data_IF_263777122068
#
_entry.id   IF_263777122068
#
_cell.length_a   1.000
_cell.length_b   1.000
_cell.length_c   1.000
_cell.angle_alpha   90.00
_cell.angle_beta   90.00
_cell.angle_gamma   90.00
#
_symmetry.space_group_name_H-M   'P 1'
#
loop_
_entity.id
_entity.type
_entity.pdbx_description
1 polymer ?
#
# COMPACT_ATOMS: atom_id res chain seq x y z
N UNK A 1 -2.81 -10.19 -14.14
CA UNK A 1 -2.39 -8.46 -12.81
C UNK A 1 -0.71 -8.57 -12.58
N UNK A 2 0.11 -7.98 -13.18
CA UNK A 2 1.29 -7.63 -13.00
C UNK A 2 1.44 -6.33 -12.51
N UNK A 3 0.85 -5.46 -11.62
CA UNK A 3 1.29 -4.18 -11.36
C UNK A 3 2.61 -4.51 -10.66
N UNK A 4 3.56 -3.75 -11.78
CA UNK A 4 5.15 -3.75 -11.50
C UNK A 4 5.17 -2.08 -10.99
N UNK A 5 5.04 -2.33 -9.49
CA UNK A 5 6.28 -0.70 -8.23
C UNK A 5 7.15 -1.36 -7.88
N UNK A 6 8.57 -0.90 -8.67
CA UNK A 6 9.73 -1.55 -8.44
C UNK A 6 10.10 -0.05 -7.69
N UNK A 7 9.76 -0.06 -6.33
CA UNK A 7 11.05 1.04 -5.22
C UNK A 7 11.19 -0.15 -4.53
N UNK A 8 12.68 -0.29 -4.10
CA UNK A 8 13.57 -1.07 -3.53
C UNK A 8 13.26 -0.79 -2.09
N UNK A 9 12.57 -0.12 -1.65
CA UNK A 9 12.69 0.86 -0.41
C UNK A 9 11.52 0.39 0.26
N UNK A 10 11.38 -0.22 1.57
CA UNK A 10 10.47 -0.87 2.31
C UNK A 10 9.61 -1.67 2.02
N UNK A 11 10.08 -3.27 2.36
CA UNK A 11 9.47 -4.45 2.30
C UNK A 11 8.77 -4.73 3.69
N UNK A 12 8.99 -3.98 4.09
CA UNK A 12 8.33 -4.47 5.67
C UNK A 12 6.76 -3.40 5.82
N UNK A 13 6.79 -2.45 4.94
CA UNK A 13 5.67 -1.34 5.22
C UNK A 13 4.41 -2.10 4.61
N UNK A 14 3.93 -3.36 4.78
CA UNK A 14 3.27 -4.26 4.53
C UNK A 14 2.83 -5.44 5.25
N UNK A 15 3.70 -5.16 5.69
CA UNK A 15 3.12 -6.28 7.29
C UNK A 15 2.54 -6.05 7.78
N UNK A 16 2.40 -4.71 8.83
CA UNK A 16 1.27 -4.34 9.56
C UNK A 16 0.31 -4.09 8.96
N UNK A 17 -0.12 -3.97 7.79
CA UNK A 17 -1.56 -4.32 6.88
C UNK A 17 -2.00 -5.70 7.09
N UNK A 18 -1.65 -6.74 7.07
CA UNK A 18 -2.12 -8.11 7.39
C UNK A 18 -2.56 -8.36 8.44
N UNK A 19 -1.88 -7.79 9.39
CA UNK A 19 -1.91 -8.35 10.97
C UNK A 19 -3.12 -7.77 11.63
N UNK A 20 -3.57 -6.81 11.48
CA UNK A 20 -5.05 -5.92 12.30
C UNK A 20 -6.22 -6.43 11.61
N UNK A 21 -6.29 -7.85 11.42
CA UNK A 21 -7.70 -8.39 11.20
C UNK A 21 -7.71 -9.70 11.61
N UNK A 22 -8.71 -10.15 13.00
CA UNK A 22 -8.88 -11.30 13.36
C UNK A 22 -7.55 -12.06 13.92
N UNK A 23 -6.84 -11.24 14.88
CA UNK A 23 -5.93 -12.24 15.89
C UNK A 23 -5.55 -11.43 17.37
N UNK A 24 -6.21 -10.90 18.29
CA UNK A 24 -5.04 -10.48 19.24
C UNK A 24 -4.04 -11.60 20.36
N UNK A 25 -3.85 -12.88 19.74
CA UNK A 25 -3.09 -14.11 19.86
C UNK A 25 -2.28 -13.63 18.74
N UNK A 26 -0.86 -12.98 19.32
CA UNK A 26 0.42 -13.36 19.20
C UNK A 26 0.81 -14.41 18.66
N UNK A 27 1.27 -15.25 17.01
CA UNK A 27 1.78 -16.83 17.24
C UNK A 27 3.23 -16.99 17.06
N UNK A 28 3.68 -17.95 17.78
CA UNK A 28 4.81 -18.14 18.23
C UNK A 28 5.85 -16.84 18.49
N UNK A 29 5.99 -16.43 19.70
CA UNK A 29 7.23 -15.44 20.47
C UNK A 29 7.88 -14.83 19.44
N UNK A 30 7.57 -14.36 18.04
CA UNK A 30 8.59 -13.74 17.31
C UNK A 30 8.20 -12.30 16.34
N UNK A 31 9.36 -11.28 16.23
CA UNK A 31 9.05 -10.36 15.68
C UNK A 31 10.15 -9.82 14.44
N UNK A 32 9.71 -9.79 13.50
CA UNK A 32 10.38 -9.50 12.19
C UNK A 32 10.79 -8.32 11.97
N UNK A 33 12.29 -7.49 11.89
CA UNK A 33 12.60 -6.76 12.01
C UNK A 33 13.63 -6.15 10.68
N UNK A 34 13.70 -5.50 10.28
CA UNK A 34 14.81 -4.96 8.91
C UNK A 34 15.64 -3.64 9.53
N UNK A 35 17.11 -3.87 9.68
CA UNK A 35 18.22 -2.64 10.42
C UNK A 35 18.99 -1.96 9.29
N UNK A 36 18.50 -1.54 8.34
CA UNK A 36 19.51 -0.81 7.23
C UNK A 36 20.53 0.18 7.90
N UNK A 37 21.60 0.44 6.78
CA UNK A 37 22.68 1.56 7.00
C UNK A 37 23.25 1.88 6.05
N UNK A 38 23.11 2.90 5.34
CA UNK A 38 23.60 3.28 3.87
C UNK A 38 22.80 2.31 2.92
N UNK A 39 21.87 1.77 2.99
CA UNK A 39 21.40 0.94 1.84
C UNK A 39 21.88 -0.68 2.10
N UNK A 40 22.70 -0.86 3.26
CA UNK A 40 23.17 -2.31 3.12
C UNK A 40 22.30 -2.34 5.16
N UNK A 41 22.51 -4.19 4.63
CA UNK A 41 21.63 -4.79 6.25
C UNK A 41 22.62 -4.45 7.05
N UNK A 42 21.82 -4.21 8.40
CA UNK A 42 22.35 -4.83 9.84
C UNK A 42 21.83 -5.69 10.46
N UNK A 43 22.99 -6.40 10.83
CA UNK A 43 22.68 -7.16 12.04
C UNK A 43 22.06 -6.19 12.88
N UNK A 44 20.76 -7.23 13.63
CA UNK A 44 19.90 -6.27 15.06
C UNK A 44 21.18 -6.53 16.73
N UNK A 45 21.26 -7.43 16.05
CA UNK A 45 22.85 -7.69 17.53
C UNK A 45 23.66 -6.51 17.67
N UNK A 46 23.78 -5.59 16.47
CA UNK A 46 25.19 -4.63 16.04
C UNK A 46 24.43 -3.54 16.37
N UNK A 47 23.08 -3.38 16.55
CA UNK A 47 22.44 -1.83 17.46
C UNK A 47 23.25 -1.61 18.67
N UNK A 48 23.06 -2.43 19.30
CA UNK A 48 23.63 -1.80 20.84
C UNK A 48 25.29 -1.64 20.65
N UNK A 49 25.54 -1.89 20.13
CA UNK A 49 27.35 -2.29 19.95
C UNK A 49 27.23 -0.35 19.01
N UNK A 50 26.89 -0.27 17.72
CA UNK A 50 26.67 1.17 17.31
C UNK A 50 25.99 2.56 18.24
N UNK A 51 25.01 2.32 19.02
CA UNK A 51 24.37 2.77 20.24
C UNK A 51 25.42 3.45 20.86
N UNK A 52 26.35 2.40 21.79
CA UNK A 52 27.96 2.50 22.23
C UNK A 52 29.08 3.53 21.57
N UNK A 53 29.00 3.37 20.53
CA UNK A 53 30.19 4.09 19.77
C UNK A 53 29.78 5.33 19.60
N UNK A 54 28.17 5.46 19.81
CA UNK A 54 27.62 6.86 19.78
C UNK A 54 27.52 7.67 20.84
N UNK A 55 27.91 7.06 22.01
CA UNK A 55 27.76 7.13 23.09
C UNK A 55 26.25 7.49 23.65
N UNK A 56 25.36 6.70 22.74
CA UNK A 56 23.67 6.82 23.34
C UNK A 56 23.20 6.21 24.56
N UNK A 57 22.92 6.21 25.57
CA UNK A 57 22.44 4.98 26.42
C UNK A 57 21.28 4.53 26.14
N UNK A 58 20.84 3.23 26.74
CA UNK A 58 19.96 3.00 26.42
C UNK A 58 19.23 1.62 27.25
N UNK A 59 18.17 1.50 26.70
CA UNK A 59 17.40 0.87 27.77
C UNK A 59 18.09 -0.86 28.37
N UNK A 60 18.16 -0.74 29.68
CA UNK A 60 19.35 -1.65 30.01
C UNK A 60 18.34 -2.97 29.86
N UNK A 61 19.46 -4.07 29.26
CA UNK A 61 18.92 -5.57 29.13
C UNK A 61 18.70 -6.09 27.27
N UNK A 62 18.17 -4.97 26.84
CA UNK A 62 18.16 -5.13 25.23
C UNK A 62 19.70 -5.77 24.55
N UNK A 63 20.48 -5.27 25.30
CA UNK A 63 22.03 -5.66 24.37
C UNK A 63 22.02 -6.97 24.70
N UNK A 64 21.65 -7.46 26.07
CA UNK A 64 22.19 -8.70 26.82
C UNK A 64 20.85 -9.92 26.02
N UNK A 65 19.63 -9.45 25.92
CA UNK A 65 18.44 -10.56 25.39
C UNK A 65 18.62 -10.47 23.29
N UNK A 66 19.66 -9.46 22.76
CA UNK A 66 19.85 -9.60 21.41
C UNK A 66 21.15 -10.34 21.25
N UNK A 67 22.02 -10.79 22.09
CA UNK A 67 23.01 -11.49 22.23
C UNK A 67 22.58 -13.50 22.39
N UNK A 68 21.53 -13.55 23.67
CA UNK A 68 20.95 -14.73 23.46
C UNK A 68 19.77 -15.34 22.84
N UNK A 69 19.02 -13.97 22.29
CA UNK A 69 18.20 -13.85 21.53
C UNK A 69 18.35 -15.09 20.39
N UNK A 70 17.29 -15.94 19.64
CA UNK A 70 17.42 -17.02 18.69
C UNK A 70 16.65 -16.18 17.29
N UNK A 71 18.02 -15.78 16.43
CA UNK A 71 17.33 -14.70 15.44
C UNK A 71 17.80 -15.53 14.36
N UNK A 72 16.96 -15.74 13.00
CA UNK A 72 17.20 -16.18 11.69
C UNK A 72 16.97 -14.93 11.25
N UNK A 73 18.38 -14.71 10.11
CA UNK A 73 18.52 -14.15 9.06
C UNK A 73 18.11 -14.35 7.80
N UNK A 74 17.16 -13.91 6.95
CA UNK A 74 16.83 -14.17 5.68
C UNK A 74 17.38 -13.66 4.75
N UNK A 75 19.07 -14.20 4.63
CA UNK A 75 19.83 -13.91 3.39
C UNK A 75 19.43 -13.21 2.45
N UNK A 76 18.45 -13.48 1.20
CA UNK A 76 18.38 -12.89 0.08
C UNK A 76 17.77 -10.83 0.68
N UNK A 77 16.53 -11.24 1.49
CA UNK A 77 15.75 -9.86 1.67
C UNK A 77 16.44 -8.96 3.14
N UNK A 78 17.29 -9.62 3.50
CA UNK A 78 18.13 -9.19 4.64
C UNK A 78 17.07 -8.69 6.23
N UNK A 79 15.92 -9.63 5.97
CA UNK A 79 15.03 -9.68 6.96
C UNK A 79 15.44 -10.65 8.44
N UNK A 80 15.62 -10.02 9.34
CA UNK A 80 15.74 -11.14 10.49
C UNK A 80 14.24 -11.21 11.01
N UNK A 81 14.08 -12.65 11.51
CA UNK A 81 12.97 -12.95 12.56
C UNK A 81 13.77 -13.37 13.95
N UNK A 82 13.48 -12.33 15.02
CA UNK A 82 14.00 -12.46 16.36
C UNK A 82 12.72 -13.15 17.53
N UNK A 83 13.28 -14.05 18.01
CA UNK A 83 12.17 -15.10 18.64
C UNK A 83 12.34 -13.69 20.02
N UNK A 84 11.24 -13.18 20.47
CA UNK A 84 10.34 -12.24 21.02
C UNK A 84 9.57 -13.24 22.29
N UNK A 85 9.39 -12.93 23.84
CA UNK A 85 8.29 -13.46 24.80
C UNK A 85 7.93 -12.11 25.51
N UNK A 86 6.51 -12.47 25.85
CA UNK A 86 6.21 -11.63 26.77
C UNK A 86 6.68 -11.41 28.54
N UNK A 87 7.79 -13.11 28.92
CA UNK A 87 8.32 -12.87 30.07
C UNK A 87 9.73 -12.54 30.06
N UNK A 88 10.04 -11.90 28.43
CA UNK A 88 11.68 -11.54 28.26
C UNK A 88 11.74 -10.36 27.66
N UNK A 89 11.66 -10.16 26.57
CA UNK A 89 11.62 -8.72 25.76
C UNK A 89 10.01 -9.17 24.26
N UNK A 90 9.39 -8.23 24.91
CA UNK A 90 8.01 -8.17 23.87
C UNK A 90 8.39 -7.82 22.81
N UNK A 91 7.27 -8.00 21.67
CA UNK A 91 7.34 -7.76 20.46
C UNK A 91 7.57 -6.06 20.41
N UNK A 92 7.02 -5.60 21.07
CA UNK A 92 6.50 -3.96 21.60
C UNK A 92 7.64 -3.64 21.78
N UNK A 93 8.41 -3.83 23.28
CA UNK A 93 9.59 -3.40 23.80
C UNK A 93 11.10 -3.69 22.63
N UNK A 94 10.88 -4.50 21.73
CA UNK A 94 12.00 -4.65 21.04
C UNK A 94 12.00 -3.76 19.77
N UNK A 95 10.62 -3.35 19.35
CA UNK A 95 10.33 -2.45 18.00
C UNK A 95 10.24 -1.09 18.54
N UNK A 96 9.82 -0.79 19.78
CA UNK A 96 10.06 0.49 20.38
C UNK A 96 11.51 0.75 20.54
N UNK A 97 12.03 -0.27 21.08
CA UNK A 97 14.02 -0.04 21.17
C UNK A 97 14.31 0.25 19.42
N UNK A 98 13.95 -0.46 18.54
CA UNK A 98 14.70 -0.01 17.29
C UNK A 98 14.47 1.30 16.78
N UNK A 99 13.01 1.43 17.04
CA UNK A 99 12.38 2.46 16.86
C UNK A 99 13.17 4.15 17.35
N UNK A 100 13.59 4.02 18.93
CA UNK A 100 14.75 4.64 19.82
C UNK A 100 15.74 5.20 18.87
N UNK A 101 16.49 3.61 18.36
CA UNK A 101 17.58 3.65 18.22
C UNK A 101 17.51 4.54 16.62
N UNK A 102 16.94 4.28 15.78
CA UNK A 102 17.22 5.23 14.16
C UNK A 102 16.58 6.40 14.77
N UNK A 103 15.99 6.50 15.92
CA UNK A 103 16.03 8.26 15.71
C UNK A 103 17.40 9.08 16.40
N UNK A 104 18.53 7.56 16.92
CA UNK A 104 19.25 8.66 17.77
C UNK A 104 20.24 8.27 16.93
N UNK A 105 20.80 7.52 15.73
CA UNK A 105 22.14 6.94 15.07
C UNK A 105 21.10 7.79 13.40
N UNK A 106 22.40 8.69 13.43
CA UNK A 106 21.79 9.26 12.11
C UNK A 106 22.28 7.87 10.62
N UNK A 107 21.38 8.05 10.19
CA UNK A 107 21.82 7.00 8.72
C UNK A 107 21.39 5.74 9.34
N UNK A 108 20.90 5.04 10.38
CA UNK A 108 20.42 3.92 10.74
C UNK A 108 18.55 3.88 10.51
N UNK A 109 17.65 3.08 9.50
CA UNK A 109 16.68 2.60 9.13
C UNK A 109 16.36 1.63 10.11
N UNK A 110 15.02 1.46 10.48
CA UNK A 110 15.11 0.39 11.34
C UNK A 110 13.11 0.18 10.89
N UNK A 111 12.82 -1.26 10.72
CA UNK A 111 11.41 -1.12 10.72
C UNK A 111 11.16 -2.43 11.29
N UNK A 112 10.26 -2.61 11.86
CA UNK A 112 9.96 -3.77 12.77
C UNK A 112 8.24 -4.08 12.88
N UNK A 113 8.04 -5.57 12.87
CA UNK A 113 6.40 -5.75 12.95
C UNK A 113 6.69 -7.02 13.83
N UNK A 114 5.70 -6.92 14.99
CA UNK A 114 5.22 -8.41 15.70
C UNK A 114 4.94 -9.38 14.58
N UNK A 115 5.07 -10.93 14.83
CA UNK A 115 4.46 -12.14 14.18
C UNK A 115 2.98 -12.52 14.21
N UNK A 116 2.24 -11.89 13.43
CA UNK A 116 1.01 -12.50 13.33
C UNK A 116 0.65 -13.42 13.13
N UNK A 117 -0.50 -14.22 14.01
CA UNK A 117 -1.49 -15.63 13.11
C UNK A 117 -2.07 -14.95 12.22
N UNK A 118 -1.55 -15.54 10.97
CA UNK A 118 -2.72 -16.18 10.31
C UNK A 118 -3.53 -16.81 10.69
N UNK A 119 -4.73 -16.92 10.69
CA UNK A 119 -5.76 -17.72 10.97
C UNK A 119 -6.35 -17.64 9.48
N UNK A 120 -6.09 -18.41 8.67
CA UNK A 120 -7.46 -18.81 7.58
C UNK A 120 -8.54 -19.32 8.06
N UNK A 121 -9.38 -18.10 8.45
CA UNK A 121 -10.79 -18.54 8.91
C UNK A 121 -11.85 -17.09 9.07
N UNK A 122 -12.39 -17.20 8.02
CA UNK A 122 -13.66 -16.74 7.68
C UNK A 122 -14.50 -17.29 6.73
N UNK A 123 -15.00 -18.47 6.47
CA UNK A 123 -15.89 -18.63 5.24
C UNK A 123 -17.33 -17.34 4.52
N UNK A 124 -17.29 -16.67 5.00
CA UNK A 124 -18.20 -15.00 4.82
C UNK A 124 -17.54 -15.07 3.52
N UNK A 125 -18.32 -15.10 2.65
CA UNK A 125 -18.53 -14.85 1.05
C UNK A 125 -18.76 -13.42 0.83
N UNK A 126 -19.15 -12.83 2.31
CA UNK A 126 -19.04 -11.50 2.10
C UNK A 126 -18.18 -10.52 2.19
N UNK A 127 -18.04 -9.15 1.32
CA UNK A 127 -17.44 -8.30 1.87
C UNK A 127 -17.98 -7.14 2.84
N UNK A 128 -18.79 -7.44 3.39
CA UNK A 128 -19.91 -6.21 4.62
C UNK A 128 -20.05 -5.39 3.78
N UNK A 129 -20.51 -5.68 2.54
CA UNK A 129 -21.18 -4.64 1.96
C UNK A 129 -22.38 -4.92 1.05
N UNK A 130 -23.21 -3.91 0.50
CA UNK A 130 -24.47 -4.20 -0.07
C UNK A 130 -24.31 -4.09 -1.47
N UNK A 131 -23.85 -4.28 -1.87
CA UNK A 131 -23.41 -4.18 -3.35
C UNK A 131 -23.60 -5.19 -4.20
N UNK A 132 -24.62 -5.81 -4.91
CA UNK A 132 -24.84 -6.88 -5.04
C UNK A 132 -24.00 -7.92 -6.11
N UNK A 133 -23.24 -7.72 -6.44
CA UNK A 133 -21.61 -8.39 -7.38
C UNK A 133 -20.73 -8.37 -6.89
N UNK A 134 -20.40 -8.00 -4.96
CA UNK A 134 -19.59 -8.20 -4.28
C UNK A 134 -18.99 -9.26 -3.55
N UNK A 135 -20.30 -10.30 -3.76
CA UNK A 135 -19.83 -11.64 -3.86
C UNK A 135 -19.07 -12.51 -4.63
N UNK A 136 -18.87 -11.74 -5.87
CA UNK A 136 -18.11 -12.53 -7.07
C UNK A 136 -16.87 -11.58 -6.94
N UNK A 137 -16.45 -10.50 -6.04
CA UNK A 137 -14.68 -10.26 -5.98
C UNK A 137 -14.29 -10.72 -5.59
N UNK A 138 -13.87 -12.22 -5.77
CA UNK A 138 -12.85 -13.17 -4.96
C UNK A 138 -11.72 -12.67 -4.63
N UNK A 139 -10.99 -11.59 -5.56
CA UNK A 139 -9.99 -11.06 -5.28
C UNK A 139 -9.68 -10.07 -3.62
N UNK A 140 -11.28 -9.34 -3.72
CA UNK A 140 -10.89 -8.76 -2.51
C UNK A 140 -11.35 -9.89 -1.47
N UNK A 141 -12.06 -10.32 -1.32
CA UNK A 141 -12.23 -11.49 -0.67
C UNK A 141 -10.62 -12.20 0.08
N UNK A 142 -10.08 -12.54 -0.91
CA UNK A 142 -8.48 -12.87 -0.77
C UNK A 142 -7.83 -11.97 -0.05
N UNK A 143 -7.60 -10.88 -0.67
CA UNK A 143 -7.18 -10.11 0.17
C UNK A 143 -7.56 -9.03 1.36
N UNK A 144 -8.81 -9.78 2.16
CA UNK A 144 -9.49 -9.36 3.48
C UNK A 144 -10.12 -7.89 3.30
N UNK A 145 -10.68 -7.27 2.18
CA UNK A 145 -11.01 -5.83 1.72
C UNK A 145 -11.86 -5.55 3.19
N UNK A 146 -12.61 -6.29 3.75
CA UNK A 146 -13.85 -6.10 4.34
C UNK A 146 -13.38 -5.15 5.51
N UNK A 147 -12.18 -6.54 6.20
CA UNK A 147 -11.32 -5.54 7.14
C UNK A 147 -10.61 -4.12 7.13
N UNK A 148 -9.82 -4.37 5.97
CA UNK A 148 -9.05 -3.05 5.17
C UNK A 148 -9.23 -2.17 5.37
N UNK A 149 -10.97 -2.04 5.15
CA UNK A 149 -12.06 -0.97 5.00
C UNK A 149 -12.26 -0.59 6.34
N UNK A 150 -12.83 -1.32 6.88
CA UNK A 150 -12.82 -1.08 8.16
C UNK A 150 -12.18 -0.29 9.38
N UNK A 151 -10.93 -1.33 9.11
CA UNK A 151 -9.62 -0.33 9.44
C UNK A 151 -9.03 0.51 9.81
N UNK A 152 -8.45 0.44 7.98
CA UNK A 152 -8.54 2.14 7.63
C UNK A 152 -9.71 3.12 7.22
N UNK A 153 -11.00 3.23 7.75
CA UNK A 153 -11.62 4.17 7.55
C UNK A 153 -11.65 5.59 8.69
N UNK A 154 -10.93 5.32 9.83
CA UNK A 154 -10.95 6.09 10.56
C UNK A 154 -9.22 7.24 10.41
N UNK A 155 -8.66 6.19 9.80
CA UNK A 155 -7.43 6.83 9.23
C UNK A 155 -6.91 7.79 7.59
N UNK A 156 -8.04 7.13 6.62
CA UNK A 156 -8.19 7.59 5.36
C UNK A 156 -8.43 9.09 5.24
N UNK A 157 -8.03 10.31 6.11
CA UNK A 157 -8.33 11.14 5.79
C UNK A 157 -7.53 12.06 4.51
N UNK A 158 -6.47 11.92 3.38
CA UNK A 158 -6.04 12.75 2.35
C UNK A 158 -7.14 11.81 1.22
N UNK A 159 -7.10 12.61 -0.06
CA UNK A 159 -7.74 11.84 -0.97
C UNK A 159 -6.86 11.84 -2.02
N UNK A 160 -6.53 10.97 -2.62
CA UNK A 160 -5.49 10.00 -3.16
C UNK A 160 -5.70 10.39 -4.60
N UNK A 161 -4.95 10.74 -5.65
CA UNK A 161 -5.05 11.57 -6.85
C UNK A 161 -4.62 10.04 -7.57
N UNK A 162 -5.47 9.91 -8.64
CA UNK A 162 -4.93 8.54 -9.13
C UNK A 162 -5.55 8.43 -10.61
N UNK A 163 -3.92 8.11 -11.30
CA UNK A 163 -4.97 8.32 -13.09
C UNK A 163 -4.84 7.00 -13.55
N UNK A 164 -5.81 6.83 -14.32
CA UNK A 164 -6.17 5.05 -15.37
C UNK A 164 -5.59 5.82 -16.78
N UNK A 165 -4.05 5.19 -17.02
CA UNK A 165 -3.88 5.35 -18.05
C UNK A 165 -4.05 3.82 -19.30
N UNK A 166 -5.82 3.67 -20.02
CA UNK A 166 -6.10 2.85 -20.84
C UNK A 166 -6.55 3.37 -21.77
N UNK A 167 -7.82 2.83 -22.16
CA UNK A 167 -8.97 3.14 -23.35
C UNK A 167 -9.84 4.01 -23.06
N UNK A 168 -9.66 4.79 -21.93
CA UNK A 168 -10.68 5.51 -21.28
C UNK A 168 -11.80 5.45 -20.53
N UNK A 169 -12.43 6.46 -19.89
CA UNK A 169 -13.52 6.32 -18.33
C UNK A 169 -14.64 7.16 -18.82
N UNK A 170 -15.74 6.43 -18.42
CA UNK A 170 -17.07 7.26 -18.61
C UNK A 170 -17.38 7.49 -17.47
N UNK A 171 -17.35 8.63 -16.56
CA UNK A 171 -17.89 9.46 -15.81
C UNK A 171 -19.13 9.50 -15.28
N UNK A 172 -20.19 9.41 -16.41
CA UNK A 172 -21.36 9.22 -16.63
C UNK A 172 -22.30 7.93 -15.81
N UNK A 173 -20.84 7.14 -15.45
CA UNK A 173 -21.40 5.49 -15.14
C UNK A 173 -21.58 6.10 -13.14
N UNK A 174 -22.66 6.09 -12.34
CA UNK A 174 -23.24 6.20 -11.33
C UNK A 174 -21.86 5.57 -10.38
N UNK A 175 -21.04 4.41 -10.71
CA UNK A 175 -20.27 3.69 -9.50
C UNK A 175 -18.67 4.60 -9.75
N UNK A 176 -18.69 5.39 -10.68
CA UNK A 176 -17.60 5.87 -10.88
C UNK A 176 -17.49 7.83 -10.45
N UNK A 177 -18.91 8.25 -11.09
CA UNK A 177 -19.12 9.30 -11.10
C UNK A 177 -18.77 10.68 -10.40
N UNK A 178 -18.90 9.80 -9.00
CA UNK A 178 -18.39 10.86 -7.78
C UNK A 178 -17.02 10.87 -7.44
N UNK A 179 -16.11 10.25 -8.15
CA UNK A 179 -14.37 10.31 -8.10
C UNK A 179 -13.68 11.68 -9.25
N UNK A 180 -14.39 12.08 -10.38
CA UNK A 180 -14.25 12.31 -11.26
C UNK A 180 -13.02 14.10 -10.87
N UNK A 181 -12.08 13.95 -11.16
CA UNK A 181 -10.92 14.92 -10.41
C UNK A 181 -11.02 16.02 -11.60
N UNK A 182 -10.89 17.21 -10.62
CA UNK A 182 -10.31 18.53 -11.57
C UNK A 182 -8.49 18.74 -10.87
N UNK A 183 -8.06 19.17 -12.16
CA UNK A 183 -6.36 18.93 -11.35
C UNK A 183 -5.84 20.30 -11.94
N UNK A 184 -5.11 20.51 -11.26
CA UNK A 184 -4.33 22.30 -11.79
C UNK A 184 -3.03 21.17 -12.07
N UNK A 185 -2.82 21.62 -13.48
CA UNK A 185 -1.24 21.74 -13.92
C UNK A 185 -0.41 22.33 -13.33
N UNK A 186 0.61 22.11 -12.87
CA UNK A 186 2.08 22.78 -12.56
C UNK A 186 2.42 24.03 -13.54
N UNK A 187 2.63 23.20 -14.99
CA UNK A 187 2.43 24.27 -16.13
C UNK A 187 1.56 25.18 -16.77
N UNK A 188 0.21 25.25 -15.57
CA UNK A 188 -0.81 26.03 -15.74
C UNK A 188 -1.83 25.67 -16.71
N UNK A 189 -2.87 25.81 -16.41
CA UNK A 189 -4.19 25.57 -16.26
C UNK A 189 -4.70 24.62 -15.70
N UNK A 190 -5.81 24.13 -15.78
CA UNK A 190 -6.34 23.13 -15.26
C UNK A 190 -7.27 21.56 -16.71
N UNK A 191 -7.02 20.19 -15.77
CA UNK A 191 -8.19 19.53 -16.61
C UNK A 191 -9.02 18.89 -15.99
N UNK A 192 -10.17 18.32 -16.38
CA UNK A 192 -11.17 18.11 -15.53
C UNK A 192 -11.64 16.74 -15.99
N UNK A 193 -11.41 15.69 -15.46
CA UNK A 193 -11.55 14.17 -15.74
C UNK A 193 -10.56 13.81 -16.52
N UNK A 194 -10.14 14.00 -17.52
CA UNK A 194 -8.59 13.75 -17.64
C UNK A 194 -8.39 14.47 -19.61
N UNK A 195 -7.53 13.82 -20.33
CA UNK A 195 -7.45 13.67 -21.80
C UNK A 195 -7.36 12.83 -22.37
N UNK A 196 -7.72 12.68 -23.58
CA UNK A 196 -7.36 11.80 -24.57
C UNK A 196 -6.31 12.15 -25.66
N UNK A 197 -5.26 11.12 -25.47
CA UNK A 197 -3.54 11.02 -26.45
C UNK A 197 -4.17 10.84 -27.97
N UNK A 198 -5.22 9.64 -27.66
CA UNK A 198 -5.29 9.10 -29.34
C UNK A 198 -5.61 10.13 -30.23
N UNK A 199 -6.65 11.02 -29.88
CA UNK A 199 -7.26 11.89 -30.90
C UNK A 199 -7.19 13.46 -29.99
N UNK A 200 -6.16 13.95 -29.71
CA UNK A 200 -5.93 15.31 -28.77
C UNK A 200 -7.04 15.93 -28.04
N UNK A 201 -7.97 15.06 -27.55
CA UNK A 201 -9.46 16.12 -26.99
C UNK A 201 -9.77 15.32 -25.81
N UNK A 202 -11.02 16.22 -25.37
CA UNK A 202 -11.49 16.08 -23.82
C UNK A 202 -12.52 14.43 -23.90
N UNK A 203 -12.56 14.12 -24.99
CA UNK A 203 -13.52 12.29 -25.37
C UNK A 203 -12.84 11.56 -24.39
N UNK A 204 -13.28 11.28 -23.08
CA UNK A 204 -12.65 10.52 -22.47
C UNK A 204 -13.11 9.04 -22.46
N UNK A 205 -14.34 9.04 -23.11
CA UNK A 205 -15.20 7.42 -23.57
C UNK A 205 -14.54 6.68 -24.18
N UNK A 206 -14.82 5.51 -24.15
CA UNK A 206 -14.69 4.33 -24.75
C UNK A 206 -16.11 3.18 -24.57
N UNK A 207 -15.80 2.44 -26.14
CA UNK A 207 -16.71 1.47 -26.44
C UNK A 207 -16.41 0.14 -25.92
N UNK A 208 -14.86 0.44 -25.19
CA UNK A 208 -13.96 -0.73 -24.79
C UNK A 208 -13.97 -0.22 -23.28
N UNK A 209 -14.47 -1.61 -22.21
CA UNK A 209 -14.92 -1.15 -21.28
C UNK A 209 -13.64 -1.76 -20.12
N UNK A 210 -12.47 -1.99 -21.08
CA UNK A 210 -11.29 -2.46 -20.30
C UNK A 210 -10.79 -1.51 -19.14
N UNK A 211 -10.52 -0.23 -19.33
CA UNK A 211 -10.54 1.32 -19.09
C UNK A 211 -11.46 1.33 -17.56
N UNK A 212 -12.39 1.26 -18.13
CA UNK A 212 -13.72 1.30 -16.91
C UNK A 212 -13.42 0.25 -15.64
N UNK A 213 -13.55 -1.12 -16.37
CA UNK A 213 -13.34 -2.26 -15.52
C UNK A 213 -12.18 -1.94 -14.24
N UNK A 214 -10.81 -1.48 -14.97
CA UNK A 214 -10.01 -0.44 -13.81
C UNK A 214 -10.56 -0.10 -13.03
N UNK A 215 -10.90 1.34 -13.46
CA UNK A 215 -11.74 2.45 -12.52
C UNK A 215 -12.47 1.89 -11.58
N UNK A 216 -13.32 0.92 -12.31
CA UNK A 216 -14.18 0.67 -11.06
C UNK A 216 -13.82 -0.35 -10.07
N UNK A 217 -12.65 -1.19 -10.20
CA UNK A 217 -12.04 -1.99 -9.21
C UNK A 217 -10.86 -0.84 -8.66
N UNK A 218 -10.70 0.14 -8.53
CA UNK A 218 -10.13 1.00 -8.46
C UNK A 218 -11.31 1.89 -7.37
N UNK A 219 -12.00 2.29 -7.28
CA UNK A 219 -12.93 3.54 -6.96
C UNK A 219 -14.42 2.98 -7.28
N UNK A 220 -15.13 2.05 -7.41
CA UNK A 220 -16.00 1.93 -7.67
C UNK A 220 -17.25 1.76 -5.93
N UNK A 221 -17.98 3.16 -6.16
CA UNK A 221 -19.24 3.14 -5.05
C UNK A 221 -19.11 1.83 -4.33
N UNK A 222 -18.93 2.07 -2.81
CA UNK A 222 -19.33 0.94 -1.66
C UNK A 222 -20.36 1.24 -1.16
N UNK A 223 -21.42 0.32 -0.53
CA UNK A 223 -22.86 0.43 0.21
C UNK A 223 -23.38 1.13 -0.56
N UNK A 224 -23.50 1.28 -2.00
CA UNK A 224 -24.63 1.83 -2.65
C UNK A 224 -25.99 1.24 -3.36
N UNK A 225 -26.31 -0.37 -2.67
CA UNK A 225 -26.63 -1.15 -3.22
C UNK A 225 -26.79 -1.43 -5.05
N UNK A 226 -25.53 -0.89 -5.32
CA UNK A 226 -25.17 -1.23 -7.00
C UNK A 226 -24.30 -1.84 -7.68
N UNK A 227 -24.08 -2.53 -8.09
CA UNK A 227 -23.07 -3.32 -8.97
C UNK A 227 -22.06 -3.95 -7.69
N UNK A 228 -20.74 -3.34 -7.76
CA UNK A 228 -19.28 -4.05 -7.03
C UNK A 228 -18.72 -2.86 -6.32
N UNK A 229 -17.84 -3.23 -5.65
CA UNK A 229 -17.29 -2.61 -4.47
C UNK A 229 -15.89 -2.20 -5.52
N UNK A 230 -15.72 -0.62 -4.96
CA UNK A 230 -13.86 -0.46 -4.94
C UNK A 230 -13.38 -0.34 -3.95
N UNK A 231 -12.03 -0.39 -4.53
CA UNK A 231 -11.06 -0.45 -3.36
C UNK A 231 -10.67 0.08 -2.22
N UNK A 232 -10.82 1.37 -2.98
CA UNK A 232 -10.68 3.08 -2.41
C UNK A 232 -11.89 3.76 -2.40
N UNK A 233 -12.29 4.63 -1.34
CA UNK A 233 -13.52 5.30 -1.32
C UNK A 233 -12.81 7.22 -1.37
N UNK A 234 -11.75 7.61 -0.78
CA UNK A 234 -10.79 8.58 -0.88
C UNK A 234 -10.00 8.97 -1.89
N UNK A 235 -11.05 8.97 -3.11
CA UNK A 235 -10.00 9.14 -4.12
C UNK A 235 -10.24 9.98 -5.68
N UNK A 236 -9.43 10.88 -6.11
CA UNK A 236 -9.72 11.46 -7.12
C UNK A 236 -9.19 10.94 -8.30
N UNK A 237 -10.33 10.54 -9.27
CA UNK A 237 -9.54 9.62 -10.60
C UNK A 237 -9.64 11.00 -11.56
N UNK A 238 -8.18 10.52 -12.28
CA UNK A 238 -8.09 11.48 -13.71
C UNK A 238 -7.86 9.99 -15.25
N UNK A 239 -8.91 10.45 -16.22
CA UNK A 239 -8.66 9.18 -17.58
C UNK A 239 -7.45 9.98 -18.34
N UNK A 240 -6.44 9.12 -18.58
CA UNK A 240 -5.70 9.28 -19.33
C UNK A 240 -5.51 8.42 -20.45
N UNK A 241 -6.34 9.05 -21.22
CA UNK A 241 -7.06 7.66 -22.49
C UNK A 241 -5.45 7.19 -23.48
N UNK A 242 -5.15 6.47 -23.62
CA UNK A 242 -3.68 6.22 -24.68
C UNK A 242 -3.98 5.13 -25.44
N UNK A 243 -4.99 4.56 -25.46
CA UNK A 243 -5.44 3.29 -26.14
C UNK A 243 -6.98 3.99 -26.83
N UNK A 244 -6.91 3.34 -28.20
CA UNK A 244 -7.92 3.59 -28.97
C UNK A 244 -9.68 2.15 -28.53
N UNK A 245 -10.54 2.40 -29.33
CA UNK A 245 -11.24 1.01 -28.82
C UNK A 245 -11.33 -0.11 -29.14
N UNK A 246 -10.14 -0.57 -30.37
CA UNK A 246 -9.54 -2.07 -29.92
C UNK A 246 -8.24 -2.44 -29.27
N UNK A 247 -8.19 -1.23 -28.31
CA UNK A 247 -7.25 -1.57 -27.06
C UNK A 247 -5.82 -1.67 -27.84
N UNK A 248 -5.88 -1.25 -28.65
CA UNK A 248 -4.09 -0.45 -29.49
C UNK A 248 -3.57 0.75 -29.48
N UNK A 249 -2.56 1.45 -29.03
CA UNK A 249 -2.08 2.66 -28.56
C UNK A 249 -0.23 2.32 -28.65
N UNK A 250 -0.14 3.76 -28.88
CA UNK A 250 1.42 4.26 -29.14
C UNK A 250 2.21 4.53 -27.71
N UNK A 251 3.59 4.38 -27.88
CA UNK A 251 4.13 4.17 -26.65
C UNK A 251 4.57 5.82 -26.58
N UNK A 252 3.98 7.17 -27.59
CA UNK A 252 4.08 8.19 -27.56
C UNK A 252 2.67 8.66 -26.41
N UNK A 253 1.86 8.52 -27.22
CA UNK A 253 0.45 8.66 -26.20
C UNK A 253 0.70 7.90 -24.11
N UNK A 254 1.27 7.40 -24.35
CA UNK A 254 2.16 6.58 -22.56
C UNK A 254 3.01 7.75 -22.49
N UNK A 255 4.10 8.28 -23.01
CA UNK A 255 4.99 9.12 -22.97
C UNK A 255 4.34 10.33 -22.29
N UNK A 256 3.40 11.42 -23.46
CA UNK A 256 2.19 12.15 -22.83
C UNK A 256 1.77 12.10 -22.05
N UNK A 257 1.02 10.64 -21.49
CA UNK A 257 0.12 10.35 -20.10
C UNK A 257 0.68 11.03 -18.64
N UNK A 258 2.37 9.80 -19.10
CA UNK A 258 2.93 10.11 -18.19
C UNK A 258 3.44 11.45 -17.45
N UNK A 259 3.75 12.43 -18.41
CA UNK A 259 4.11 13.78 -18.49
C UNK A 259 3.13 14.46 -17.63
N UNK A 260 1.97 14.47 -18.41
CA UNK A 260 0.61 14.98 -18.02
C UNK A 260 0.36 14.55 -16.30
N UNK A 261 0.42 13.10 -15.68
CA UNK A 261 0.45 12.75 -14.56
C UNK A 261 1.62 13.31 -13.86
N UNK A 262 2.48 13.26 -14.20
CA UNK A 262 3.64 14.49 -13.11
C UNK A 262 3.37 15.93 -13.40
N UNK A 263 2.49 16.37 -14.15
CA UNK A 263 2.38 18.15 -14.27
C UNK A 263 0.76 17.96 -13.31
N UNK A 264 0.43 17.58 -13.54
CA UNK A 264 -0.84 17.75 -12.55
C UNK A 264 -0.89 16.79 -11.62
N UNK A 265 0.18 16.37 -10.97
CA UNK A 265 0.61 15.16 -9.67
C UNK A 265 -0.07 14.46 -9.17
N UNK A 266 -0.29 13.69 -10.29
CA UNK A 266 -0.81 12.24 -9.40
C UNK A 266 0.05 11.56 -8.02
N UNK A 267 -0.99 10.81 -7.51
CA UNK A 267 -0.05 10.18 -6.50
C UNK A 267 0.20 8.81 -7.01
#
# INVERSE_FOLDING_TARGET
>A
FLVTVFEAMKLLSFVPLIAASTSTNVYDSKTIVSVTSADAFVDVRDVPKRLEDAKVALKPGMAAFLKTATIKTLKSSGLQVVATSEDTVSSDDLCAYLKDAASKLSGLDCECSPNFAIKEEDTSNDLGVNDPNASLQKAFKRMNMQDVWRLSAPYARRTVAVAVMDNGLNFSDPEIAPYRGVFRKKSGGSIDGGWNFVDDSSNLTSANQHGQACARIIAARKNNSNDMAGMASNVRLVSLKTQGEDGTGSWEHIAEAMDMAVDIGVD
#
